data_IF_154294187564
#
_entry.id   IF_154294187564
#
_cell.length_a   1.000
_cell.length_b   1.000
_cell.length_c   1.000
_cell.angle_alpha   90.00
_cell.angle_beta   90.00
_cell.angle_gamma   90.00
#
_symmetry.space_group_name_H-M   'P 1'
#
loop_
_entity.id
_entity.type
_entity.pdbx_description
1 polymer ?
#
# COMPACT_ATOMS: atom_id res chain seq x y z
N UNK A 1 17.52 -13.13 -0.27
CA UNK A 1 17.16 -12.32 0.83
C UNK A 1 15.45 -12.96 1.14
N UNK A 2 15.27 -13.34 2.56
CA UNK A 2 14.03 -13.85 2.63
C UNK A 2 12.90 -12.77 2.43
N UNK A 3 11.77 -13.36 1.95
CA UNK A 3 10.71 -12.50 1.00
C UNK A 3 9.91 -11.93 2.60
N UNK A 4 10.26 -11.45 3.77
CA UNK A 4 9.62 -10.84 4.82
C UNK A 4 10.68 -9.05 4.98
N UNK A 5 11.14 -8.86 4.18
CA UNK A 5 12.00 -7.83 4.02
C UNK A 5 11.62 -6.95 2.88
N UNK A 6 11.63 -5.72 2.93
CA UNK A 6 11.94 -4.87 1.81
C UNK A 6 11.93 -3.62 1.74
N UNK A 7 12.42 -3.02 1.39
CA UNK A 7 13.57 -2.06 0.83
C UNK A 7 14.91 -2.12 1.02
N UNK A 8 15.74 -0.79 0.81
CA UNK A 8 17.17 -0.83 0.56
C UNK A 8 17.86 -0.49 1.67
N UNK A 9 17.50 1.13 1.62
CA UNK A 9 17.70 1.71 3.16
C UNK A 9 16.91 2.10 4.08
N UNK A 10 15.66 2.28 3.74
CA UNK A 10 14.61 2.36 4.54
C UNK A 10 13.70 1.01 4.28
N UNK A 11 14.48 -0.07 5.42
CA UNK A 11 13.99 -1.66 5.68
C UNK A 11 12.90 -1.74 6.34
N UNK A 12 11.58 -2.52 5.85
CA UNK A 12 11.04 -3.10 6.66
C UNK A 12 10.98 -4.69 6.66
N UNK A 13 10.89 -5.33 7.92
CA UNK A 13 11.07 -6.49 8.11
C UNK A 13 9.35 -6.82 9.30
N UNK A 14 8.39 -7.20 8.31
CA UNK A 14 7.22 -7.95 8.93
C UNK A 14 7.54 -9.21 9.92
N UNK A 15 6.97 -9.16 11.25
CA UNK A 15 6.62 -10.91 11.50
C UNK A 15 5.75 -10.74 12.00
N UNK A 16 4.78 -12.59 12.14
CA UNK A 16 4.07 -12.95 13.27
C UNK A 16 2.95 -13.38 12.31
N UNK A 17 2.14 -14.72 12.90
CA UNK A 17 0.84 -15.10 12.31
C UNK A 17 -0.57 -13.95 12.46
N UNK A 18 -1.19 -14.48 11.98
CA UNK A 18 -2.99 -13.99 12.05
C UNK A 18 -3.65 -14.47 13.32
N UNK A 19 -2.91 -15.76 13.56
CA UNK A 19 -3.67 -16.14 15.12
C UNK A 19 -2.81 -16.83 15.81
N UNK A 20 -1.53 -15.86 15.81
CA UNK A 20 -0.25 -15.77 16.63
C UNK A 20 -0.67 -14.74 18.11
N UNK A 21 0.22 -15.28 18.75
CA UNK A 21 0.32 -14.13 20.02
C UNK A 21 0.29 -12.71 19.39
N UNK A 22 0.84 -12.22 18.88
CA UNK A 22 0.86 -10.56 18.18
C UNK A 22 1.43 -11.01 16.66
N UNK A 23 1.56 -10.03 15.71
CA UNK A 23 2.23 -9.58 14.50
C UNK A 23 2.67 -7.92 15.03
N UNK A 24 4.02 -7.76 13.98
CA UNK A 24 4.55 -6.96 14.19
C UNK A 24 5.59 -6.61 12.94
N UNK A 25 6.19 -5.29 13.20
CA UNK A 25 7.31 -4.71 12.49
C UNK A 25 8.57 -4.22 12.98
N UNK A 26 9.72 -4.56 12.17
CA UNK A 26 11.06 -3.78 12.44
C UNK A 26 11.26 -2.93 11.29
N UNK A 27 11.55 -1.54 11.74
CA UNK A 27 11.68 -0.76 10.77
C UNK A 27 13.17 -0.27 10.89
N UNK A 28 14.21 -0.27 10.01
CA UNK A 28 15.46 -0.04 9.89
C UNK A 28 15.90 0.86 9.37
N UNK A 29 16.95 2.00 9.27
CA UNK A 29 17.39 2.94 7.89
C UNK A 29 16.19 3.95 8.10
N UNK A 30 15.54 4.63 9.69
CA UNK A 30 14.47 5.52 9.73
C UNK A 30 15.70 6.72 10.40
N UNK A 31 16.17 7.87 9.94
CA UNK A 31 16.92 8.61 10.53
C UNK A 31 16.89 9.33 11.73
N UNK A 32 17.48 9.61 12.99
CA UNK A 32 16.88 10.09 14.31
C UNK A 32 16.43 11.64 14.01
N UNK A 33 15.92 11.44 15.01
CA UNK A 33 15.33 13.57 15.72
C UNK A 33 13.75 13.59 15.15
N UNK A 34 13.16 12.23 13.74
CA UNK A 34 11.82 12.76 13.32
C UNK A 34 10.72 12.07 14.73
N UNK A 35 9.59 13.28 15.37
CA UNK A 35 8.88 12.91 15.71
C UNK A 35 7.69 11.92 15.98
N UNK A 36 7.64 11.21 16.63
CA UNK A 36 6.90 9.89 16.35
C UNK A 36 6.52 9.34 18.15
N UNK A 37 5.31 9.68 18.01
CA UNK A 37 4.43 9.36 18.95
C UNK A 37 3.02 8.56 18.95
N UNK A 38 2.78 7.24 19.75
CA UNK A 38 1.32 6.48 20.04
C UNK A 38 0.54 7.04 19.27
N UNK A 39 -0.24 8.25 19.03
CA UNK A 39 -1.10 8.58 18.80
C UNK A 39 -1.07 8.77 17.05
N UNK A 40 0.61 9.03 16.46
CA UNK A 40 0.44 9.01 15.35
C UNK A 40 -0.01 7.57 14.55
N UNK A 41 -0.08 6.64 15.08
CA UNK A 41 -0.04 5.09 15.01
C UNK A 41 -1.97 5.22 15.26
N UNK A 42 -1.94 5.41 16.07
CA UNK A 42 -3.75 5.42 16.49
C UNK A 42 -4.70 6.02 15.36
N UNK A 43 -4.25 7.28 15.19
CA UNK A 43 -4.71 7.96 14.52
C UNK A 43 -5.18 7.03 13.12
N UNK A 44 -3.77 6.92 12.66
CA UNK A 44 -4.41 5.73 11.17
C UNK A 44 -4.78 4.38 10.95
N UNK A 45 -4.67 3.78 12.31
CA UNK A 45 -5.00 2.34 12.63
C UNK A 45 -7.01 2.61 12.91
N UNK A 46 -7.44 3.65 13.20
CA UNK A 46 -8.83 4.13 13.23
C UNK A 46 -9.67 4.23 11.90
N UNK A 47 -8.33 4.83 10.81
CA UNK A 47 -9.16 4.81 9.35
C UNK A 47 -9.54 3.53 9.13
N UNK A 48 -8.69 3.28 9.23
CA UNK A 48 -8.23 1.52 8.52
C UNK A 48 -8.86 0.02 9.19
N UNK A 49 -9.92 0.86 10.41
CA UNK A 49 -10.52 -0.21 10.96
C UNK A 49 -11.56 -0.84 10.42
N UNK A 50 -12.15 -2.02 9.86
CA UNK A 50 -13.28 -2.51 9.33
C UNK A 50 -14.91 -1.58 10.40
N UNK A 51 -15.37 -0.80 9.24
CA UNK A 51 -16.47 -0.04 9.91
C UNK A 51 -18.16 0.08 9.27
N UNK A 52 -17.74 -0.11 8.00
CA UNK A 52 -19.02 -0.70 7.33
C UNK A 52 -19.13 -2.21 7.11
N UNK A 53 -20.98 -1.86 6.73
CA UNK A 53 -21.50 -3.54 6.70
C UNK A 53 -21.35 -4.54 6.00
N UNK A 54 -20.63 -3.92 5.14
CA UNK A 54 -19.90 -5.38 3.97
C UNK A 54 -18.57 -5.83 4.29
N UNK A 55 -18.02 -5.69 5.80
CA UNK A 55 -16.67 -5.86 6.04
C UNK A 55 -16.52 -6.64 7.12
N UNK A 56 -15.37 -7.55 7.70
CA UNK A 56 -15.75 -8.69 8.70
C UNK A 56 -15.87 -7.86 9.76
N UNK A 57 -16.60 -8.52 10.62
CA UNK A 57 -16.88 -8.33 12.04
C UNK A 57 -15.68 -8.60 12.83
N UNK A 58 -14.37 -9.11 12.41
CA UNK A 58 -13.37 -8.92 13.54
C UNK A 58 -12.95 -7.62 13.98
N UNK A 59 -12.79 -7.78 15.27
CA UNK A 59 -12.30 -6.35 15.78
C UNK A 59 -11.34 -6.49 16.64
N UNK A 60 -9.88 -6.22 15.84
CA UNK A 60 -8.86 -5.92 16.65
C UNK A 60 -8.30 -4.50 16.74
N UNK A 61 -8.13 -4.23 18.31
CA UNK A 61 -7.99 -2.82 18.73
C UNK A 61 -6.81 -2.34 17.87
N UNK A 62 -5.68 -2.84 17.76
CA UNK A 62 -4.90 -2.28 16.67
C UNK A 62 -3.90 -1.60 17.87
N UNK A 63 -3.40 -1.47 19.46
CA UNK A 63 -3.17 -0.95 20.38
C UNK A 63 -1.39 -0.86 20.04
N UNK A 64 -0.46 -0.29 19.41
CA UNK A 64 0.73 -0.62 18.82
C UNK A 64 1.69 -0.21 19.96
N UNK A 65 2.46 -1.46 20.55
CA UNK A 65 3.77 -0.88 21.70
C UNK A 65 4.91 -0.66 20.85
N UNK A 66 5.99 0.47 20.94
CA UNK A 66 7.02 0.88 20.50
C UNK A 66 7.96 0.33 21.50
N UNK A 67 8.58 -0.59 20.72
CA UNK A 67 9.55 -1.67 22.05
C UNK A 67 10.88 -0.66 21.87
N UNK A 68 11.41 -0.34 20.54
CA UNK A 68 12.78 0.52 20.63
C UNK A 68 12.75 1.63 19.26
N UNK A 69 14.13 1.94 19.27
CA UNK A 69 14.05 3.04 18.51
C UNK A 69 13.58 4.24 18.53
N UNK A 70 12.90 5.04 19.91
CA UNK A 70 12.04 6.07 19.97
C UNK A 70 12.51 6.26 21.43
N UNK A 71 13.06 7.71 21.81
CA UNK A 71 13.54 8.09 23.32
C UNK A 71 12.93 9.71 23.22
N UNK A 72 11.92 9.97 23.98
CA UNK A 72 11.56 11.05 24.31
C UNK A 72 10.50 11.50 23.23
N UNK A 73 9.76 11.13 22.50
CA UNK A 73 9.19 11.34 21.60
C UNK A 73 9.50 11.36 20.17
N UNK A 74 11.22 10.81 19.75
CA UNK A 74 11.73 11.02 18.26
C UNK A 74 12.59 10.10 18.16
N UNK A 75 12.67 9.61 17.07
CA UNK A 75 13.43 8.28 16.27
C UNK A 75 14.80 8.59 16.79
N UNK A 76 15.75 7.74 17.12
CA UNK A 76 17.07 7.77 17.63
C UNK A 76 18.21 7.14 16.48
N UNK A 77 17.73 6.87 15.32
CA UNK A 77 18.13 5.99 13.87
C UNK A 77 18.35 4.75 13.92
N UNK A 78 18.04 4.00 15.43
CA UNK A 78 18.12 2.61 15.19
C UNK A 78 17.10 2.51 14.94
N UNK A 79 16.85 0.60 14.70
CA UNK A 79 15.50 -0.12 14.56
C UNK A 79 14.78 0.19 15.26
N UNK A 80 13.82 0.77 14.71
CA UNK A 80 12.43 0.89 15.34
C UNK A 80 11.55 -0.47 15.26
N UNK A 81 11.38 -1.21 16.61
CA UNK A 81 10.20 -2.12 16.48
C UNK A 81 8.60 -1.90 17.57
N UNK A 82 8.11 -2.36 16.30
CA UNK A 82 6.54 -1.98 16.78
C UNK A 82 5.75 -3.05 16.81
N UNK A 83 4.94 -3.48 17.89
CA UNK A 83 4.26 -4.86 18.17
C UNK A 83 2.91 -4.57 18.05
N UNK A 84 1.83 -5.44 17.63
CA UNK A 84 0.49 -5.41 17.45
C UNK A 84 0.08 -6.55 18.21
N UNK A 85 -0.34 -6.86 19.29
CA UNK A 85 -1.36 -8.18 19.91
C UNK A 85 -2.34 -8.70 18.83
N UNK A 86 -2.98 -9.94 18.85
CA UNK A 86 -3.78 -10.23 18.52
C UNK A 86 -4.77 -10.56 19.72
N UNK A 87 -5.45 -9.90 20.06
CA UNK A 87 -6.82 -10.21 20.93
C UNK A 87 -8.53 -10.53 20.66
N UNK A 88 -8.68 -10.65 19.06
CA UNK A 88 -9.69 -11.38 18.21
C UNK A 88 -9.53 -12.30 17.47
N UNK A 89 -8.33 -13.02 18.13
CA UNK A 89 -7.75 -14.44 17.61
C UNK A 89 -8.99 -15.58 17.78
N UNK A 90 -9.89 -16.40 16.97
CA UNK A 90 -10.84 -17.31 17.11
C UNK A 90 -10.34 -18.72 16.52
N UNK A 91 -9.16 -19.56 16.80
CA UNK A 91 -8.18 -20.35 16.31
C UNK A 91 -9.47 -21.71 16.19
N UNK A 92 -10.52 -21.73 16.51
CA UNK A 92 -11.56 -23.23 16.80
C UNK A 92 -12.15 -22.67 15.44
N UNK A 93 -12.62 -21.29 15.08
CA UNK A 93 -13.27 -20.95 13.61
C UNK A 93 -12.72 -22.09 12.15
N UNK A 94 -11.68 -22.58 12.12
CA UNK A 94 -10.64 -23.02 11.44
C UNK A 94 -10.33 -24.10 11.42
N UNK A 95 -10.74 -25.04 12.54
CA UNK A 95 -10.55 -26.56 12.26
C UNK A 95 -11.07 -27.61 11.78
N UNK A 96 -12.14 -26.91 11.27
CA UNK A 96 -12.70 -27.68 9.66
C UNK A 96 -12.09 -27.29 8.95
N UNK A 97 -10.91 -26.84 8.38
CA UNK A 97 -10.17 -25.99 7.15
C UNK A 97 -8.96 -26.86 7.17
N UNK A 98 -8.41 -27.26 8.87
CA UNK A 98 -7.30 -28.07 8.68
C UNK A 98 -6.54 -28.82 7.50
N UNK A 99 -7.43 -29.72 7.09
CA UNK A 99 -7.01 -30.60 5.83
C UNK A 99 -7.73 -30.01 4.28
N UNK A 100 -8.25 -29.29 4.33
CA UNK A 100 -9.30 -28.13 3.13
C UNK A 100 -8.02 -27.16 2.68
N UNK A 101 -7.63 -27.17 0.78
CA UNK A 101 -7.31 -25.99 0.62
C UNK A 101 -8.28 -25.45 0.10
N UNK A 102 -8.59 -23.89 1.04
CA UNK A 102 -9.48 -23.12 -0.10
C UNK A 102 -9.37 -22.73 -1.25
N UNK A 103 -10.20 -22.94 -1.99
CA UNK A 103 -9.81 -22.38 -3.69
C UNK A 103 -9.41 -20.44 -3.81
N UNK A 104 -8.86 -20.67 -4.44
CA UNK A 104 -8.04 -18.96 -4.37
C UNK A 104 -7.33 -18.39 -3.68
N UNK A 105 -7.31 -19.37 -2.32
CA UNK A 105 -6.09 -18.64 -0.98
C UNK A 105 -5.25 -19.42 -0.99
N UNK A 106 -3.76 -19.13 0.10
CA UNK A 106 -2.61 -19.31 -0.32
C UNK A 106 -2.55 -20.59 0.18
N UNK A 107 -3.52 -21.46 0.75
CA UNK A 107 -3.22 -22.93 1.63
C UNK A 107 -2.62 -23.33 1.03
N UNK A 108 -2.60 -24.21 0.16
CA UNK A 108 -1.92 -25.20 -0.57
C UNK A 108 -0.51 -24.85 -0.80
N UNK A 109 -0.31 -23.22 -1.57
CA UNK A 109 0.79 -22.82 -1.97
C UNK A 109 2.15 -23.03 -0.85
N UNK A 110 1.72 -22.31 0.34
CA UNK A 110 2.20 -22.66 1.90
C UNK A 110 2.38 -23.76 1.85
N UNK A 111 1.73 -24.78 1.89
CA UNK A 111 1.78 -25.98 2.11
C UNK A 111 2.75 -26.76 1.19
N UNK A 112 3.07 -26.46 -0.04
CA UNK A 112 4.08 -26.95 -0.82
C UNK A 112 4.84 -26.23 -0.58
N UNK A 113 5.08 -24.71 -0.49
CA UNK A 113 6.63 -24.70 -0.02
C UNK A 113 7.05 -24.42 0.81
N UNK A 114 6.38 -24.71 1.92
CA UNK A 114 7.15 -24.82 3.35
C UNK A 114 7.28 -26.37 3.72
N UNK A 115 6.61 -27.29 3.31
CA UNK A 115 5.99 -28.63 4.05
C UNK A 115 4.95 -28.37 5.31
N UNK A 116 4.64 -27.09 5.70
CA UNK A 116 3.84 -27.07 6.68
C UNK A 116 3.22 -25.30 6.71
N UNK A 117 1.89 -25.30 6.95
CA UNK A 117 0.94 -24.07 7.17
C UNK A 117 0.81 -23.94 8.59
N UNK A 118 0.18 -22.22 8.95
CA UNK A 118 -0.78 -22.62 10.52
C UNK A 118 -2.06 -22.24 9.67
N UNK A 119 -3.10 -23.27 9.61
CA UNK A 119 -4.37 -23.51 8.97
C UNK A 119 -5.50 -22.18 9.78
N UNK A 120 -5.00 -22.00 10.55
CA UNK A 120 -5.61 -21.00 11.70
C UNK A 120 -5.54 -19.63 10.81
N UNK A 121 -6.42 -19.19 10.45
CA UNK A 121 -6.98 -17.99 9.91
C UNK A 121 -6.12 -17.40 8.39
N UNK A 122 -5.25 -18.71 7.80
CA UNK A 122 -3.85 -18.51 6.92
C UNK A 122 -3.00 -17.54 7.79
N UNK A 123 -2.64 -17.67 8.73
CA UNK A 123 -0.80 -17.19 9.26
C UNK A 123 -0.65 -15.93 8.57
N UNK A 124 0.57 -15.99 7.77
CA UNK A 124 0.93 -14.50 7.16
C UNK A 124 0.90 -14.29 5.42
N UNK A 125 -0.27 -14.93 5.17
CA UNK A 125 -1.20 -14.95 3.85
C UNK A 125 -2.84 -14.42 4.46
N UNK A 126 -2.73 -13.79 5.59
CA UNK A 126 -4.35 -13.33 6.36
C UNK A 126 -3.75 -11.91 6.01
N UNK A 127 -5.09 -11.13 5.57
CA UNK A 127 -4.98 -9.89 5.88
C UNK A 127 -4.68 -8.88 7.09
N UNK A 128 -4.40 -9.71 8.13
CA UNK A 128 -4.08 -9.20 9.84
C UNK A 128 -2.57 -8.41 9.19
N UNK A 129 -1.93 -9.61 8.27
CA UNK A 129 -0.22 -8.79 8.48
C UNK A 129 -0.32 -7.43 7.64
N UNK A 130 -1.20 -7.14 6.97
CA UNK A 130 -1.30 -5.68 6.40
C UNK A 130 -1.38 -4.75 7.63
N UNK A 131 -1.60 -4.72 8.96
CA UNK A 131 -1.44 -3.77 10.13
C UNK A 131 0.15 -3.38 10.29
N UNK A 132 0.97 -4.72 10.34
CA UNK A 132 2.16 -4.15 10.36
C UNK A 132 2.52 -3.24 9.62
N UNK A 133 2.24 -3.50 8.02
CA UNK A 133 2.70 -2.58 7.19
C UNK A 133 2.33 -1.07 7.55
N UNK A 134 1.14 -1.27 8.26
CA UNK A 134 0.26 0.16 8.20
C UNK A 134 1.10 1.02 9.52
N UNK A 135 1.51 0.80 10.35
CA UNK A 135 2.70 0.77 10.96
C UNK A 135 4.04 1.20 10.33
N UNK A 136 4.69 0.55 9.36
CA UNK A 136 5.58 0.85 8.94
C UNK A 136 5.26 1.85 8.27
N UNK A 137 4.14 2.56 7.28
CA UNK A 137 3.89 3.29 6.93
C UNK A 137 3.80 4.69 7.02
N UNK A 138 3.14 4.67 8.96
CA UNK A 138 3.08 5.62 9.96
C UNK A 138 4.93 6.59 10.19
N UNK A 139 5.64 5.43 10.19
CA UNK A 139 7.26 5.95 10.48
C UNK A 139 7.26 6.89 8.96
N UNK A 140 7.05 5.88 7.84
CA UNK A 140 7.62 6.61 6.53
C UNK A 140 6.72 7.54 6.30
N UNK A 141 5.63 7.82 6.60
CA UNK A 141 5.24 9.36 6.17
C UNK A 141 5.43 10.34 7.11
N UNK A 142 5.77 9.95 8.57
CA UNK A 142 6.85 10.78 9.73
C UNK A 142 7.26 11.36 9.04
N UNK A 143 8.68 10.42 8.51
CA UNK A 143 9.89 9.98 7.78
C UNK A 143 9.55 11.83 6.34
N UNK A 144 8.62 10.98 5.50
CA UNK A 144 8.42 11.97 4.73
C UNK A 144 7.98 13.50 4.66
N UNK A 145 7.28 13.66 5.37
CA UNK A 145 6.80 14.87 6.36
C UNK A 145 8.06 15.90 6.83
N UNK A 146 9.27 15.28 7.63
CA UNK A 146 10.11 16.03 8.29
C UNK A 146 11.64 16.00 7.79
N UNK A 147 11.77 14.81 7.11
CA UNK A 147 13.08 15.11 6.11
C UNK A 147 12.77 16.37 4.94
N UNK A 148 13.93 17.10 5.22
CA UNK A 148 14.22 18.48 4.58
C UNK A 148 14.17 17.62 2.94
N UNK A 149 13.37 18.49 2.11
CA UNK A 149 13.49 18.21 0.49
C UNK A 149 15.04 18.98 0.21
N UNK A 150 15.80 18.43 0.16
CA UNK A 150 17.35 18.22 -0.38
C UNK A 150 17.41 19.69 -1.48
N UNK A 151 15.82 19.16 -2.21
CA UNK A 151 15.63 19.77 -3.39
C UNK A 151 15.77 21.29 -3.71
N UNK A 152 15.25 21.78 -2.85
CA UNK A 152 14.94 23.66 -2.75
C UNK A 152 16.18 24.69 -2.57
N UNK A 153 17.31 23.74 -2.47
CA UNK A 153 18.83 24.40 -2.14
C UNK A 153 19.51 24.12 -3.58
N UNK A 154 19.37 22.81 -4.28
CA UNK A 154 19.96 22.53 -5.78
C UNK A 154 19.07 23.39 -7.05
N UNK A 155 17.80 23.38 -6.92
CA UNK A 155 17.08 24.21 -7.77
C UNK A 155 17.49 26.10 -7.76
N UNK A 156 17.29 26.02 -6.43
CA UNK A 156 18.30 27.78 -6.65
C UNK A 156 19.70 28.14 -7.22
N UNK A 157 20.92 27.28 -7.24
CA UNK A 157 21.97 26.89 -7.81
C UNK A 157 21.87 26.71 -8.88
N UNK A 158 21.03 26.45 -9.51
CA UNK A 158 21.06 26.44 -11.17
C UNK A 158 20.55 28.28 -11.61
N UNK A 159 20.10 28.38 -11.03
CA UNK A 159 19.15 30.19 -11.55
C UNK A 159 20.19 31.13 -11.13
N UNK A 160 21.32 30.66 -10.61
CA UNK A 160 22.20 31.80 -9.74
C UNK A 160 23.17 32.57 -11.25
N UNK A 161 22.92 32.18 -12.71
CA UNK A 161 23.88 32.52 -13.49
C UNK A 161 22.65 33.37 -15.15
N UNK A 162 21.76 33.77 -14.52
CA UNK A 162 20.80 34.88 -14.60
C UNK A 162 20.36 34.69 -16.35
N UNK A 163 20.65 33.67 -17.00
CA UNK A 163 20.10 34.07 -18.41
C UNK A 163 19.44 32.29 -19.05
N UNK A 164 17.82 32.75 -18.85
CA UNK A 164 16.82 31.77 -19.93
C UNK A 164 17.78 31.42 -21.38
N UNK A 165 17.90 30.11 -21.40
CA UNK A 165 17.87 29.77 -23.12
C UNK A 165 17.13 30.79 -24.26
N UNK A 166 17.94 31.26 -25.45
CA UNK A 166 16.84 32.26 -25.61
C UNK A 166 15.69 31.34 -26.40
N UNK A 167 14.48 31.71 -26.66
CA UNK A 167 13.87 31.28 -27.87
C UNK A 167 12.33 30.59 -27.09
N UNK A 168 11.71 30.38 -25.85
CA UNK A 168 10.25 29.87 -25.54
C UNK A 168 9.31 31.04 -25.08
N UNK A 169 8.87 31.74 -25.92
CA UNK A 169 7.54 32.38 -24.81
C UNK A 169 6.82 32.11 -24.24
N UNK A 170 6.44 32.46 -23.14
CA UNK A 170 5.96 32.10 -22.03
C UNK A 170 4.39 31.57 -22.26
N UNK A 171 4.06 29.96 -21.75
CA UNK A 171 2.81 29.94 -21.72
C UNK A 171 3.02 29.21 -20.22
N UNK A 172 2.41 29.08 -19.13
CA UNK A 172 1.82 28.72 -18.14
C UNK A 172 2.37 28.76 -16.95
N UNK A 173 1.78 30.30 -16.16
CA UNK A 173 1.44 30.48 -15.11
C UNK A 173 0.87 29.27 -14.07
N UNK A 174 1.86 28.58 -13.43
CA UNK A 174 1.52 28.09 -11.90
C UNK A 174 2.76 27.08 -11.89
N UNK A 175 3.50 27.58 -11.84
CA UNK A 175 4.63 26.80 -10.94
C UNK A 175 4.93 27.77 -9.50
N UNK A 176 4.66 26.84 -8.48
CA UNK A 176 4.70 27.27 -6.94
C UNK A 176 6.41 28.17 -6.84
N UNK A 177 5.80 29.57 -6.80
CA UNK A 177 6.95 30.20 -6.37
C UNK A 177 7.82 29.92 -5.04
N UNK A 178 9.44 29.99 -5.06
CA UNK A 178 9.78 29.55 -3.42
C UNK A 178 9.57 29.62 -2.50
N UNK A 179 9.67 29.24 -1.32
CA UNK A 179 9.39 29.11 -0.44
C UNK A 179 8.35 27.91 0.25
N UNK A 180 8.83 27.00 1.16
CA UNK A 180 8.06 25.76 1.48
C UNK A 180 7.48 24.60 0.80
N UNK A 181 8.45 23.49 0.31
CA UNK A 181 7.79 22.24 -0.34
C UNK A 181 6.84 22.11 0.71
N UNK A 182 4.99 21.97 0.06
CA UNK A 182 4.45 21.02 0.20
C UNK A 182 3.99 19.70 0.20
N UNK A 183 4.07 19.56 1.66
CA UNK A 183 4.21 17.68 2.38
C UNK A 183 3.81 16.92 1.44
N UNK A 184 4.60 16.06 0.78
CA UNK A 184 3.69 14.73 0.36
C UNK A 184 2.97 13.99 0.43
N UNK A 185 1.61 13.85 -0.73
CA UNK A 185 0.47 13.06 0.09
C UNK A 185 -0.09 12.14 -0.68
N UNK A 186 -0.36 11.22 -0.19
CA UNK A 186 -0.67 10.15 -0.61
C UNK A 186 -2.36 9.76 -0.15
N UNK A 187 -2.92 9.35 -1.27
CA UNK A 187 -4.45 9.30 -1.37
C UNK A 187 -4.65 8.14 -1.59
N UNK A 188 -5.15 7.31 -2.05
CA UNK A 188 -6.22 6.09 -2.53
C UNK A 188 -7.49 6.15 -2.44
N UNK A 189 -8.27 5.93 -3.60
CA UNK A 189 -9.92 5.91 -3.67
C UNK A 189 -10.08 4.73 -4.06
N UNK A 190 -10.91 4.28 -3.63
CA UNK A 190 -12.08 3.31 -4.92
C UNK A 190 -12.69 3.94 -6.31
N UNK A 191 -12.57 3.87 -7.66
CA UNK A 191 -13.15 3.96 -8.58
C UNK A 191 -14.21 3.03 -9.45
N UNK A 192 -13.79 1.77 -8.68
CA UNK A 192 -14.85 0.46 -9.23
C UNK A 192 -14.95 -0.10 -8.19
N UNK A 193 -16.53 -0.25 -8.31
CA UNK A 193 -16.99 -1.61 -6.79
C UNK A 193 -17.99 -2.46 -7.12
N UNK A 194 -17.44 -3.87 -7.30
CA UNK A 194 -18.57 -4.84 -7.76
C UNK A 194 -18.79 -4.67 -9.19
N UNK A 195 -17.73 -4.07 -10.22
CA UNK A 195 -18.09 -3.75 -11.78
C UNK A 195 -18.93 -2.63 -11.90
N UNK A 196 -18.91 -1.72 -10.90
CA UNK A 196 -19.62 -0.49 -10.63
C UNK A 196 -18.85 0.70 -10.73
N UNK A 197 -17.96 1.19 -11.86
CA UNK A 197 -17.53 3.14 -12.05
C UNK A 197 -18.29 3.52 -10.98
N UNK A 198 -17.67 4.69 -10.02
CA UNK A 198 -17.77 5.44 -9.50
C UNK A 198 -17.10 6.66 -9.29
N UNK A 199 -17.35 7.74 -8.85
CA UNK A 199 -16.16 8.87 -8.32
C UNK A 199 -15.27 8.69 -7.68
N UNK A 200 -14.31 8.99 -7.31
CA UNK A 200 -13.36 8.41 -6.12
C UNK A 200 -13.97 8.15 -4.90
N UNK A 201 -13.52 7.21 -4.22
CA UNK A 201 -14.65 6.93 -2.67
C UNK A 201 -13.44 6.73 -1.95
N UNK A 202 -13.47 7.20 -0.80
CA UNK A 202 -12.56 7.46 0.52
C UNK A 202 -12.71 5.88 1.08
N UNK A 203 -12.04 5.62 2.26
CA UNK A 203 -12.38 5.02 3.25
C UNK A 203 -13.33 5.02 3.80
N UNK A 204 -13.55 6.08 4.01
CA UNK A 204 -14.42 6.90 5.37
C UNK A 204 -15.87 7.60 4.26
N UNK A 205 -16.35 7.76 3.28
CA UNK A 205 -17.34 8.10 2.33
C UNK A 205 -18.35 6.71 2.65
N UNK A 206 -19.23 7.45 2.28
CA UNK A 206 -20.49 6.79 1.99
C UNK A 206 -20.55 6.08 0.97
N UNK A 207 -21.54 4.96 0.66
CA UNK A 207 -21.23 4.65 -0.83
C UNK A 207 -22.41 5.02 -0.93
N UNK A 208 -22.79 5.12 -3.06
CA UNK A 208 -23.38 5.27 -3.32
C UNK A 208 -24.73 4.23 -3.14
N UNK A 209 -26.19 4.46 -3.21
CA UNK A 209 -27.28 3.40 -3.39
C UNK A 209 -27.13 2.35 -4.35
N UNK A 210 -26.81 2.60 -5.32
CA UNK A 210 -26.55 1.29 -6.70
C UNK A 210 -25.50 0.68 -6.23
N UNK A 211 -23.90 1.03 -5.59
CA UNK A 211 -22.94 -0.09 -5.04
C UNK A 211 -23.55 -0.45 -3.47
N UNK A 212 -24.34 0.12 -2.67
CA UNK A 212 -24.87 -0.23 -1.74
C UNK A 212 -25.60 -1.32 -2.01
N UNK A 213 -26.74 -1.41 -2.85
CA UNK A 213 -27.41 -2.17 -3.04
C UNK A 213 -26.60 -3.74 -3.77
N UNK A 214 -26.13 -3.24 -4.76
CA UNK A 214 -25.19 -4.59 -5.59
C UNK A 214 -24.47 -5.43 -4.28
N UNK A 215 -23.58 -4.81 -3.44
CA UNK A 215 -22.93 -5.54 -2.02
C UNK A 215 -24.01 -6.43 -1.12
N UNK A 216 -25.08 -5.66 -1.37
CA UNK A 216 -26.27 -6.42 -0.64
C UNK A 216 -26.70 -7.37 -1.14
N UNK A 217 -27.08 -7.55 -2.19
CA UNK A 217 -27.28 -8.89 -2.96
C UNK A 217 -26.50 -10.05 -2.91
N UNK A 218 -25.07 -9.46 -3.11
CA UNK A 218 -23.55 -10.21 -2.98
C UNK A 218 -23.53 -10.80 -1.49
N UNK A 219 -23.50 -9.89 -0.58
CA UNK A 219 -23.66 -10.55 0.47
C UNK A 219 -24.99 -11.47 1.06
N UNK A 220 -26.06 -11.00 0.96
CA UNK A 220 -27.02 -12.08 0.68
C UNK A 220 -26.91 -13.77 -0.11
N UNK A 221 -26.38 -13.34 -1.34
CA UNK A 221 -26.13 -14.23 -1.88
C UNK A 221 -24.43 -14.85 -1.33
N UNK A 222 -24.21 -14.92 -0.41
CA UNK A 222 -22.90 -15.60 0.42
C UNK A 222 -21.47 -15.30 -0.42
N UNK A 223 -21.43 -14.21 -1.14
CA UNK A 223 -20.29 -14.23 -2.49
C UNK A 223 -19.63 -13.17 -2.00
N UNK A 224 -18.66 -12.55 -2.73
CA UNK A 224 -17.58 -12.05 -2.78
C UNK A 224 -17.34 -10.97 -4.33
N UNK A 225 -16.58 -9.71 -3.84
CA UNK A 225 -16.72 -8.50 -4.86
C UNK A 225 -15.08 -8.26 -5.10
N UNK A 226 -14.77 -7.68 -6.44
CA UNK A 226 -13.70 -7.27 -6.63
C UNK A 226 -13.85 -5.60 -6.52
N UNK A 227 -12.41 -4.39 -6.39
CA UNK A 227 -12.82 -3.64 -6.71
C UNK A 227 -11.77 -2.89 -7.36
N UNK A 228 -11.23 -1.75 -8.18
CA UNK A 228 -10.60 -1.40 -8.93
C UNK A 228 -10.02 0.15 -7.88
N UNK A 229 -8.93 0.67 -7.06
CA UNK A 229 -8.77 1.75 -6.57
C UNK A 229 -7.78 2.75 -7.01
N UNK A 230 -7.66 3.86 -7.29
CA UNK A 230 -6.38 4.23 -7.27
C UNK A 230 -5.84 5.28 -6.45
N UNK A 231 -4.65 5.46 -6.84
CA UNK A 231 -3.89 5.80 -5.55
C UNK A 231 -3.09 6.99 -6.89
N UNK A 232 -3.16 8.52 -5.54
CA UNK A 232 -2.55 9.51 -6.54
C UNK A 232 -1.60 10.27 -5.13
N UNK A 233 -0.39 10.44 -5.70
CA UNK A 233 0.84 10.91 -4.90
C UNK A 233 0.98 12.21 -5.14
N UNK A 234 0.97 13.61 -4.31
CA UNK A 234 1.11 14.66 -4.97
C UNK A 234 2.23 15.33 -4.04
N UNK A 235 2.76 16.32 -4.80
CA UNK A 235 4.35 16.86 -4.51
C UNK A 235 5.51 16.13 -4.08
N UNK A 236 5.45 14.96 -5.51
CA UNK A 236 6.63 14.40 -5.36
C UNK A 236 7.58 14.99 -5.94
N UNK A 237 9.04 15.07 -5.36
CA UNK A 237 10.09 16.05 -6.31
C UNK A 237 10.35 15.10 -7.12
N UNK A 238 11.04 15.83 -8.70
CA UNK A 238 11.15 15.22 -9.58
C UNK A 238 12.98 14.26 -8.78
N UNK A 239 13.54 13.45 -9.50
CA UNK A 239 15.03 12.72 -9.35
C UNK A 239 14.54 11.21 -8.70
N UNK A 240 13.39 10.77 -7.92
CA UNK A 240 13.24 9.60 -7.04
C UNK A 240 13.05 8.48 -8.20
N UNK A 241 13.59 7.50 -7.96
CA UNK A 241 13.95 6.24 -8.74
C UNK A 241 15.17 5.89 -9.06
N UNK A 242 15.45 4.35 -9.35
CA UNK A 242 16.94 3.83 -9.33
C UNK A 242 16.82 3.32 -10.86
N UNK A 243 16.90 3.72 -11.85
CA UNK A 243 17.23 3.02 -13.04
C UNK A 243 18.37 2.20 -13.07
N UNK A 244 18.74 1.47 -13.84
CA UNK A 244 18.13 0.52 -14.45
C UNK A 244 16.74 -0.85 -13.83
N UNK A 245 16.97 -1.13 -13.04
CA UNK A 245 15.96 -2.41 -13.00
C UNK A 245 15.08 -1.63 -11.35
N UNK A 246 15.60 -0.96 -10.73
CA UNK A 246 15.11 -0.24 -9.30
C UNK A 246 14.19 0.95 -9.77
N UNK A 247 13.42 0.78 -11.23
CA UNK A 247 12.73 2.21 -11.29
C UNK A 247 11.41 2.55 -10.38
N UNK A 248 10.64 3.42 -10.02
CA UNK A 248 9.87 3.87 -9.28
C UNK A 248 8.82 3.03 -9.40
N UNK A 249 8.15 3.51 -10.46
CA UNK A 249 7.22 1.84 -11.24
C UNK A 249 7.38 0.77 -10.72
N UNK A 250 8.65 -0.12 -10.86
CA UNK A 250 8.88 -1.08 -10.50
C UNK A 250 8.32 -1.13 -8.99
N UNK A 251 9.54 -0.70 -7.99
CA UNK A 251 9.46 -0.88 -7.06
C UNK A 251 7.86 -0.49 -6.12
N UNK A 252 7.14 -0.02 -7.05
CA UNK A 252 6.17 0.68 -6.39
C UNK A 252 5.20 -0.63 -6.94
N UNK A 253 5.28 -0.90 -8.16
CA UNK A 253 4.38 -1.95 -8.74
C UNK A 253 4.71 -3.34 -7.64
N UNK A 254 6.01 -3.97 -7.16
CA UNK A 254 6.48 -4.28 -6.29
C UNK A 254 5.98 -4.59 -5.08
N UNK A 255 6.08 -2.91 -4.44
CA UNK A 255 5.36 -3.02 -3.25
C UNK A 255 3.64 -3.43 -3.43
N UNK A 256 3.36 -2.58 -4.16
CA UNK A 256 1.36 -2.97 -4.02
C UNK A 256 1.03 -4.21 -4.47
N UNK A 257 1.74 -5.01 -5.74
CA UNK A 257 1.69 -6.37 -5.83
C UNK A 257 2.24 -7.57 -4.55
N UNK A 258 2.75 -7.02 -3.67
CA UNK A 258 2.43 -8.09 -1.95
C UNK A 258 1.81 -8.03 -1.37
N UNK A 259 0.85 -7.08 -1.29
CA UNK A 259 -0.37 -6.47 -0.70
C UNK A 259 -1.30 -8.10 -1.04
N UNK A 260 -1.88 -8.69 -0.26
CA UNK A 260 -2.78 -9.38 -0.13
C UNK A 260 -4.10 -8.93 -1.19
N UNK A 261 -4.94 -9.81 -2.06
CA UNK A 261 -6.06 -9.68 -3.09
C UNK A 261 -5.59 -8.96 -3.73
N UNK A 262 -4.14 -8.09 -4.04
CA UNK A 262 -3.92 -7.38 -5.68
C UNK A 262 -3.41 -8.12 -6.39
N UNK A 263 -4.03 -8.01 -7.58
CA UNK A 263 -3.55 -8.65 -8.68
C UNK A 263 -3.36 -8.04 -9.89
N UNK A 264 -3.64 -6.90 -9.90
CA UNK A 264 -3.04 -5.61 -11.12
C UNK A 264 -2.70 -4.14 -10.28
N UNK A 265 -1.64 -3.75 -11.69
CA UNK A 265 -1.12 -2.60 -11.50
C UNK A 265 -0.95 -1.81 -12.81
N UNK A 266 -1.32 -0.44 -12.57
CA UNK A 266 -1.42 -0.07 -13.84
C UNK A 266 -1.15 1.88 -13.89
N UNK A 267 0.30 2.07 -14.27
CA UNK A 267 0.51 3.77 -14.03
C UNK A 267 0.05 4.72 -15.05
N UNK A 268 -0.36 5.37 -14.69
CA UNK A 268 -0.90 6.17 -15.68
C UNK A 268 -2.29 6.27 -16.52
N UNK A 269 -2.59 6.04 -18.11
CA UNK A 269 -3.05 6.02 -18.50
C UNK A 269 -2.90 4.39 -18.88
N UNK A 270 -2.23 3.62 -18.28
CA UNK A 270 -2.32 2.08 -18.29
C UNK A 270 -2.37 1.80 -19.60
N UNK A 271 -3.07 0.61 -20.11
CA UNK A 271 -3.08 0.23 -20.82
C UNK A 271 -3.93 0.37 -21.84
N UNK A 272 -4.34 1.78 -21.98
CA UNK A 272 -4.70 2.34 -22.88
C UNK A 272 -4.12 3.25 -23.50
N UNK A 273 -2.43 3.44 -23.20
CA UNK A 273 -1.14 3.65 -23.64
C UNK A 273 -1.09 2.52 -25.19
N UNK A 274 -0.95 1.56 -24.56
CA UNK A 274 -0.98 0.46 -26.33
C UNK A 274 -2.21 1.00 -27.86
N UNK A 275 -2.97 1.61 -27.95
CA UNK A 275 -4.04 2.57 -28.29
C UNK A 275 -3.75 3.25 -28.82
N UNK A 276 -2.87 4.54 -28.25
CA UNK A 276 -2.38 5.58 -28.58
C UNK A 276 -1.34 5.77 -29.72
N UNK A 277 -0.84 7.31 -30.31
CA UNK A 277 0.19 7.34 -30.78
C UNK A 277 0.98 8.14 -30.08
N UNK A 278 2.65 7.81 -30.40
CA UNK A 278 3.48 8.88 -29.98
C UNK A 278 3.18 10.01 -29.36
N UNK A 279 2.34 11.05 -29.99
CA UNK A 279 2.06 12.35 -30.17
C UNK A 279 1.22 12.25 -28.93
N UNK A 280 -0.03 11.62 -29.20
CA UNK A 280 -0.98 11.72 -28.14
C UNK A 280 -0.33 11.12 -26.85
N UNK A 281 0.74 10.17 -26.39
CA UNK A 281 0.94 9.50 -25.36
C UNK A 281 1.72 10.63 -24.97
N UNK A 282 2.70 11.20 -24.96
CA UNK A 282 3.66 12.63 -25.15
C UNK A 282 2.25 14.25 -24.66
N UNK A 283 1.51 13.70 -25.07
CA UNK A 283 0.77 15.19 -24.46
C UNK A 283 1.08 15.47 -22.83
N UNK A 284 2.25 16.40 -22.67
CA UNK A 284 2.56 17.09 -21.67
C UNK A 284 1.05 17.34 -20.47
N UNK A 285 -0.11 17.62 -20.98
CA UNK A 285 -0.89 18.46 -20.31
C UNK A 285 -1.66 17.11 -19.38
N UNK A 286 -1.39 15.93 -20.26
CA UNK A 286 -2.41 14.80 -19.52
C UNK A 286 -1.89 13.69 -19.16
N UNK A 287 -0.84 13.69 -18.35
CA UNK A 287 0.01 12.89 -17.36
C UNK A 287 -0.44 11.46 -17.55
N UNK A 288 -0.21 11.05 -18.82
CA UNK A 288 -0.52 9.40 -19.38
C UNK A 288 0.71 8.60 -18.88
N UNK A 289 1.65 9.14 -18.20
CA UNK A 289 2.94 8.41 -17.83
C UNK A 289 2.94 8.07 -16.23
N UNK A 290 1.91 8.95 -15.59
CA UNK A 290 1.64 8.76 -14.28
C UNK A 290 2.34 9.72 -13.47
N UNK A 291 3.23 10.29 -13.96
CA UNK A 291 4.27 11.26 -12.88
C UNK A 291 6.04 10.73 -13.07
N UNK A 292 6.15 9.63 -13.50
CA UNK A 292 7.14 8.70 -13.39
C UNK A 292 7.63 8.60 -15.30
N UNK A 293 8.79 8.98 -15.15
CA UNK A 293 9.31 9.08 -16.86
C UNK A 293 11.30 8.48 -16.64
N UNK A 294 10.93 7.47 -17.55
CA UNK A 294 12.54 6.39 -17.73
C UNK A 294 12.77 5.95 -16.47
N UNK A 295 11.65 6.06 -15.55
CA UNK A 295 12.21 5.06 -14.39
C UNK A 295 11.98 6.14 -12.60
N UNK A 296 11.76 7.45 -12.83
CA UNK A 296 12.28 8.43 -12.58
C UNK A 296 10.86 9.30 -12.22
N UNK A 297 11.11 10.16 -11.01
CA UNK A 297 10.00 11.03 -10.83
C UNK A 297 10.07 12.44 -11.42
N UNK A 298 8.64 12.87 -12.11
CA UNK A 298 9.27 14.04 -13.19
C UNK A 298 8.87 15.10 -12.78
N UNK A 299 8.20 15.24 -10.95
CA UNK A 299 7.68 16.26 -10.42
C UNK A 299 6.37 16.41 -10.75
N UNK A 300 5.65 15.81 -11.63
CA UNK A 300 3.93 15.39 -11.80
C UNK A 300 3.61 14.83 -10.48
N UNK A 301 2.02 15.00 -10.42
CA UNK A 301 1.77 13.77 -9.54
C UNK A 301 1.76 12.23 -9.85
N UNK A 302 1.95 11.64 -9.21
CA UNK A 302 1.89 9.80 -9.63
C UNK A 302 1.10 9.12 -9.44
N UNK A 303 0.52 8.54 -10.34
CA UNK A 303 -0.80 8.05 -10.46
C UNK A 303 -0.68 6.72 -10.74
N UNK A 304 -1.59 5.85 -10.37
CA UNK A 304 -1.82 4.48 -10.58
C UNK A 304 -3.15 3.88 -10.16
N UNK A 305 -3.43 2.73 -10.88
CA UNK A 305 -4.59 2.09 -10.31
C UNK A 305 -4.47 0.64 -10.00
N UNK A 306 -4.94 0.22 -9.12
CA UNK A 306 -4.58 -1.05 -8.93
C UNK A 306 -5.99 -2.27 -8.87
N UNK A 307 -5.79 -3.50 -8.90
CA UNK A 307 -7.15 -4.22 -9.06
C UNK A 307 -6.80 -5.36 -7.89
N UNK A 308 -8.00 -5.20 -7.59
CA UNK A 308 -8.33 -6.30 -5.91
C UNK A 308 -9.51 -7.31 -6.50
N UNK A 309 -9.37 -8.43 -6.13
CA UNK A 309 -9.59 -9.37 -6.63
C UNK A 309 -10.68 -10.01 -5.31
N UNK A 310 -11.75 -10.66 -5.70
CA UNK A 310 -12.51 -11.19 -4.47
C UNK A 310 -12.49 -11.42 -3.55
N UNK A 311 -12.80 -11.66 -2.48
CA UNK A 311 -12.47 -12.20 -1.44
C UNK A 311 -12.74 -13.91 -1.68
N UNK A 312 -11.42 -14.84 -1.56
CA UNK A 312 -11.72 -16.42 -1.72
C UNK A 312 -12.54 -17.13 -0.93
N UNK A 313 -12.87 -16.45 0.51
CA UNK A 313 -13.18 -17.21 1.60
C UNK A 313 -14.72 -16.79 1.47
N UNK A 314 -15.87 -17.66 0.42
CA UNK A 314 -17.04 -17.24 0.54
C UNK A 314 -17.83 -18.53 1.16
N UNK A 315 -19.43 -18.56 1.39
CA UNK A 315 -20.27 -18.70 1.75
C UNK A 315 -21.35 -19.80 1.15
N UNK A 316 -20.75 -19.78 -0.53
CA UNK A 316 -21.23 -20.77 -1.58
C UNK A 316 -20.43 -21.81 -1.19
N UNK A 317 -21.55 -22.97 -1.58
CA UNK A 317 -20.59 -24.20 -1.92
C UNK A 317 -19.41 -24.21 -3.07
N UNK A 318 -18.33 -24.70 -2.55
CA UNK A 318 -17.45 -24.85 -3.85
C UNK A 318 -16.50 -26.02 -3.70
N UNK A 319 -15.72 -26.89 -4.75
CA UNK A 319 -15.31 -27.77 -5.15
C UNK A 319 -13.61 -27.44 -4.70
N UNK A 320 -13.60 -28.24 -3.23
CA UNK A 320 -12.20 -28.01 -2.91
C UNK A 320 -11.73 -28.95 -2.65
N UNK A 321 -10.35 -28.94 -2.86
CA UNK A 321 -9.24 -30.07 -2.27
C UNK A 321 -8.47 -30.30 -1.05
N UNK A 322 -8.49 -31.32 -0.89
CA UNK A 322 -8.38 -31.89 0.83
C UNK A 322 -6.69 -32.05 0.54
N UNK A 323 -6.37 -31.94 1.80
CA UNK A 323 -4.60 -32.88 1.94
C UNK A 323 -4.28 -33.93 0.78
N UNK A 324 -5.47 -35.07 1.18
CA UNK A 324 -5.21 -36.23 0.71
C UNK A 324 -5.28 -36.07 -0.74
N UNK A 325 -5.81 -35.14 -1.46
CA UNK A 325 -6.04 -35.27 -2.60
C UNK A 325 -7.25 -35.09 -3.26
N UNK A 326 -8.59 -35.57 -2.15
CA UNK A 326 -9.90 -35.78 -2.79
C UNK A 326 -10.33 -34.30 -2.84
N UNK A 327 -11.37 -34.27 -3.91
CA UNK A 327 -12.18 -33.74 -3.88
C UNK A 327 -13.42 -33.46 -3.31
N UNK A 328 -14.05 -32.68 -2.23
CA UNK A 328 -15.63 -32.30 -1.60
C UNK A 328 -15.81 -30.96 -2.17
N UNK A 329 -16.92 -31.04 -1.81
CA UNK A 329 -18.12 -30.10 -1.82
C UNK A 329 -17.74 -29.55 -0.46
N UNK A 330 -17.59 -28.31 0.09
CA UNK A 330 -17.74 -27.34 1.03
C UNK A 330 -17.84 -26.14 1.08
N UNK A 331 -18.58 -25.53 2.09
CA UNK A 331 -18.72 -24.01 1.95
C UNK A 331 -17.89 -23.51 2.80
N UNK A 332 -17.73 -22.23 2.95
CA UNK A 332 -16.70 -21.62 4.28
C UNK A 332 -17.64 -20.80 5.07
N UNK A 333 -17.71 -21.48 6.07
CA UNK A 333 -18.38 -20.70 7.54
C UNK A 333 -17.58 -19.36 8.28
N UNK A 334 -18.00 -18.52 8.45
CA UNK A 334 -17.12 -17.40 9.55
C UNK A 334 -17.59 -16.21 8.93
N UNK A 335 -16.85 -15.10 9.32
CA UNK A 335 -16.12 -13.79 9.39
C UNK A 335 -15.64 -13.37 7.99
N UNK A 336 -16.48 -12.92 6.85
CA UNK A 336 -15.89 -12.44 6.00
C UNK A 336 -16.57 -11.17 5.69
N UNK A 337 -15.27 -10.96 4.35
CA UNK A 337 -15.55 -9.32 3.70
C UNK A 337 -16.49 -9.86 2.63
N UNK A 338 -17.09 -8.59 2.35
CA UNK A 338 -17.70 -8.76 0.95
C UNK A 338 -17.30 -7.96 0.24
N UNK A 339 -16.04 -7.19 0.39
CA UNK A 339 -15.33 -6.60 -0.86
C UNK A 339 -14.24 -6.10 -0.23
N UNK A 340 -13.07 -5.97 0.07
CA UNK A 340 -11.84 -5.55 0.28
C UNK A 340 -10.91 -4.10 0.42
N UNK A 341 -12.04 -3.47 -0.38
CA UNK A 341 -11.51 -2.04 -1.10
C UNK A 341 -11.08 -1.10 0.18
N UNK A 342 -11.78 -1.13 0.91
CA UNK A 342 -11.39 -0.16 2.59
C UNK A 342 -10.43 -0.58 2.96
N UNK A 343 -10.11 -1.72 3.06
CA UNK A 343 -9.08 -2.49 4.04
C UNK A 343 -7.66 -2.43 3.14
N UNK A 344 -7.58 -1.87 2.13
CA UNK A 344 -6.43 -2.07 1.21
C UNK A 344 -6.35 -0.74 0.68
N UNK A 345 -6.77 -0.26 0.78
CA UNK A 345 -6.60 1.25 0.92
C UNK A 345 -5.48 1.88 1.62
N UNK A 346 -5.72 2.01 2.56
CA UNK A 346 -4.84 2.24 3.40
C UNK A 346 -3.48 1.29 3.49
N UNK A 347 -3.26 0.43 3.15
CA UNK A 347 -2.06 -0.26 2.87
C UNK A 347 -1.44 -0.02 1.53
N UNK A 348 -1.98 0.01 0.49
CA UNK A 348 -1.40 0.84 -0.41
C UNK A 348 -0.90 2.24 -0.12
N UNK A 349 -1.42 2.90 0.62
CA UNK A 349 -0.76 4.59 1.62
C UNK A 349 0.60 3.86 1.83
N UNK A 350 0.57 3.42 2.70
CA UNK A 350 1.39 2.84 3.84
C UNK A 350 2.54 2.63 3.03
N UNK A 351 2.79 1.67 1.92
CA UNK A 351 3.20 1.14 1.00
C UNK A 351 4.16 2.28 0.12
N UNK A 352 3.24 2.71 -0.31
CA UNK A 352 3.79 3.81 -1.47
C UNK A 352 4.90 4.48 -0.70
N UNK A 353 4.48 5.44 0.57
CA UNK A 353 5.34 5.97 1.72
C UNK A 353 6.38 5.04 2.11
N UNK A 354 6.62 4.13 2.24
CA UNK A 354 8.07 3.18 2.74
C UNK A 354 8.88 3.15 1.36
N UNK A 355 8.24 3.10 -0.30
CA UNK A 355 8.75 3.35 -1.54
C UNK A 355 9.66 4.19 -1.25
N UNK A 356 8.86 5.60 -1.36
CA UNK A 356 9.26 6.92 -1.27
C UNK A 356 10.56 7.17 0.15
N UNK A 357 10.18 6.87 1.01
CA UNK A 357 11.02 7.16 2.07
C UNK A 357 12.35 6.45 1.87
N UNK A 358 12.21 5.14 1.20
CA UNK A 358 14.07 4.26 0.96
C UNK A 358 14.42 5.31 -0.50
N UNK A 359 13.28 5.55 -1.51
CA UNK A 359 14.20 6.11 -2.51
C UNK A 359 14.98 7.54 -2.32
N UNK A 360 13.57 8.56 -1.35
CA UNK A 360 14.94 9.50 -0.95
C UNK A 360 15.96 9.63 -0.16
N UNK A 361 16.07 8.39 0.36
CA UNK A 361 17.07 7.95 1.44
C UNK A 361 18.40 7.47 0.27
N UNK A 362 17.94 6.81 -0.60
CA UNK A 362 18.55 6.82 -1.66
C UNK A 362 19.25 7.73 -2.08
N UNK A 363 18.31 8.60 -3.11
CA UNK A 363 18.15 9.82 -3.39
C UNK A 363 19.95 11.10 -2.81
N UNK A 364 20.00 11.10 -1.27
CA UNK A 364 20.43 11.69 -0.50
C UNK A 364 21.89 10.66 -0.43
N UNK A 365 22.12 9.70 -1.34
CA UNK A 365 23.45 8.88 -1.42
C UNK A 365 24.41 9.36 -2.90
N UNK A 366 22.65 9.50 -3.83
CA UNK A 366 23.27 9.61 -5.23
C UNK A 366 23.95 10.97 -5.90
N UNK A 367 23.77 11.58 -4.84
CA UNK A 367 24.52 12.93 -5.20
C UNK A 367 25.54 13.79 -4.24
N UNK A 368 26.56 14.14 -4.76
CA UNK A 368 27.54 14.97 -4.22
C UNK A 368 26.79 16.42 -3.83
N UNK A 369 26.83 16.42 -2.55
CA UNK A 369 25.90 17.78 -1.73
C UNK A 369 27.14 18.84 -1.86
N UNK A 370 26.84 19.74 -2.91
CA UNK A 370 28.16 21.04 -3.23
C UNK A 370 27.69 21.98 -1.64
N UNK A 371 28.83 21.52 -0.87
CA UNK A 371 28.82 22.32 0.51
C UNK A 371 29.33 23.61 0.16
#
# INVERSE_FOLDING_TARGET
>A
MAGNTFGTIFTVTTFGESHGAAIGVVVDGCPAGIPLKLEDFTAVFNTARPSGTFETARREPNTPEILSGVFEGKTLGTPIAVLLRNTDARPHDYEALKDIYRPGHADFAYEAKYRRRDWRGGGRASGREAAARIAAGVIAKKMLTHYPVLHSAQYTACKADGKPPDGTSAAGENRPQHGTSLPITIQTSAIEIAGIPCAPISATDELPSEINSKLASIKQAGDSAGAIVQCMVRNVPAGLGEPVFDKLEAELAKAVLSIGSVKGIAFGAGFQLARMSGSEANAVDKNHHGGISGGISDGKDIVFQAVIKPVPSIAQEQIMETASGDRITHAITGRHDVCLYRRVMPVIDAMVAIVLADMMLRQGAAQILKV
#
